data_IF_967850665484
#
_entry.id   IF_967850665484
#
_cell.length_a   1.000
_cell.length_b   1.000
_cell.length_c   1.000
_cell.angle_alpha   90.00
_cell.angle_beta   90.00
_cell.angle_gamma   90.00
#
_symmetry.space_group_name_H-M   'P 1'
#
loop_
_entity.id
_entity.type
_entity.pdbx_description
1 polymer ?
#
# COMPACT_ATOMS: atom_id res chain seq x y z
N UNK A 1 -17.25 -17.93 -0.31
CA UNK A 1 -16.52 -18.30 1.18
C UNK A 1 -15.02 -18.54 0.58
N UNK A 2 -14.27 -17.91 1.47
CA UNK A 2 -12.22 -18.66 1.07
C UNK A 2 -12.57 -19.84 1.63
N UNK A 3 -11.41 -20.75 1.01
CA UNK A 3 -10.67 -22.03 2.11
C UNK A 3 -9.81 -21.02 2.48
N UNK A 4 -9.55 -22.11 3.55
CA UNK A 4 -8.29 -21.85 4.24
C UNK A 4 -8.01 -23.08 5.23
N UNK A 5 -6.42 -22.89 5.13
CA UNK A 5 -5.76 -23.81 6.24
C UNK A 5 -5.87 -24.18 7.87
N UNK A 6 -6.26 -24.95 8.68
CA UNK A 6 -6.59 -24.77 9.74
C UNK A 6 -5.59 -26.25 10.87
N UNK A 7 -5.14 -25.91 11.53
CA UNK A 7 -4.87 -26.53 12.58
C UNK A 7 -5.30 -27.17 13.98
N UNK A 8 -5.29 -28.41 13.98
CA UNK A 8 -6.23 -28.55 15.72
C UNK A 8 -5.38 -28.81 16.29
N UNK A 9 -5.98 -28.18 17.48
CA UNK A 9 -4.70 -27.88 18.80
C UNK A 9 -4.84 -29.12 19.96
N UNK A 10 -5.63 -30.14 19.39
CA UNK A 10 -5.96 -31.70 20.11
C UNK A 10 -5.17 -32.54 19.52
N UNK A 11 -5.55 -32.47 18.16
CA UNK A 11 -4.82 -33.88 17.39
C UNK A 11 -3.98 -33.66 16.35
N UNK A 12 -3.75 -32.27 16.38
CA UNK A 12 -2.03 -31.51 15.40
C UNK A 12 -3.02 -32.11 13.60
N UNK A 13 -3.73 -32.35 13.69
CA UNK A 13 -4.05 -32.66 12.16
C UNK A 13 -4.57 -31.04 11.97
N UNK A 14 -3.81 -30.77 9.99
CA UNK A 14 -3.59 -30.11 9.40
C UNK A 14 -5.63 -30.06 8.20
N UNK A 15 -5.90 -29.44 8.18
CA UNK A 15 -6.98 -29.53 7.61
C UNK A 15 -7.44 -28.24 6.55
N UNK A 16 -8.08 -28.25 5.59
CA UNK A 16 -8.75 -26.79 4.79
C UNK A 16 -10.17 -27.08 5.08
N UNK A 17 -10.84 -25.77 4.98
CA UNK A 17 -12.10 -25.38 5.19
C UNK A 17 -12.67 -24.50 4.73
N UNK A 18 -13.85 -24.24 4.25
CA UNK A 18 -14.43 -23.33 3.99
C UNK A 18 -15.10 -22.29 5.20
N UNK A 19 -14.71 -20.71 5.00
CA UNK A 19 -14.69 -19.86 5.98
C UNK A 19 -14.66 -18.77 5.85
N UNK A 20 -15.70 -17.82 6.54
CA UNK A 20 -15.91 -16.59 6.96
C UNK A 20 -14.66 -15.70 6.87
N UNK A 21 -14.34 -14.71 6.45
CA UNK A 21 -12.83 -14.06 6.28
C UNK A 21 -12.59 -13.71 7.92
N UNK A 22 -13.39 -13.36 8.34
CA UNK A 22 -13.31 -13.13 9.60
C UNK A 22 -13.63 -14.18 10.73
N UNK A 23 -13.49 -15.57 10.76
CA UNK A 23 -13.37 -16.73 11.15
C UNK A 23 -12.08 -16.97 11.65
N UNK A 24 -11.75 -17.04 12.81
CA UNK A 24 -10.31 -17.34 13.63
C UNK A 24 -10.30 -18.44 13.42
N UNK A 25 -11.37 -19.33 14.12
CA UNK A 25 -11.44 -20.81 14.81
C UNK A 25 -12.32 -21.83 13.82
N UNK A 26 -12.07 -23.31 13.55
CA UNK A 26 -12.94 -24.68 12.97
C UNK A 26 -12.63 -25.54 14.31
N UNK A 27 -13.63 -26.43 13.24
CA UNK A 27 -13.76 -27.69 14.44
C UNK A 27 -13.04 -28.51 13.65
N UNK A 28 -12.08 -29.26 14.41
CA UNK A 28 -11.58 -30.87 13.53
C UNK A 28 -12.57 -31.94 13.50
N UNK A 29 -12.44 -32.90 12.66
CA UNK A 29 -13.31 -34.32 13.11
C UNK A 29 -12.98 -35.00 14.07
N UNK A 30 -12.37 -34.63 14.70
CA UNK A 30 -11.47 -35.08 16.42
C UNK A 30 -12.59 -34.39 17.67
N UNK A 31 -13.29 -33.72 16.83
CA UNK A 31 -13.85 -32.66 18.29
C UNK A 31 -12.70 -31.25 18.78
N UNK A 32 -11.81 -31.43 18.51
CA UNK A 32 -10.95 -30.72 19.18
C UNK A 32 -11.06 -28.87 18.45
N UNK A 33 -11.01 -27.98 19.12
CA UNK A 33 -10.50 -26.35 18.17
C UNK A 33 -9.59 -26.39 17.41
N UNK A 34 -9.42 -26.35 16.03
CA UNK A 34 -8.75 -25.35 15.30
C UNK A 34 -8.44 -24.31 15.01
N UNK A 35 -7.55 -23.80 14.86
CA UNK A 35 -7.08 -22.41 14.29
C UNK A 35 -6.53 -22.00 13.27
N UNK A 36 -6.84 -21.15 12.67
CA UNK A 36 -6.68 -21.15 11.42
C UNK A 36 -5.03 -20.83 11.38
N UNK A 37 -3.95 -20.95 10.32
CA UNK A 37 -2.53 -21.50 10.34
C UNK A 37 -2.41 -19.58 9.49
N UNK A 38 -2.64 -19.75 8.47
CA UNK A 38 -2.73 -18.16 8.02
C UNK A 38 -3.79 -17.28 7.59
N UNK A 39 -3.89 -16.56 9.04
CA UNK A 39 -4.75 -15.61 8.89
C UNK A 39 -4.24 -14.26 8.25
N UNK A 40 -4.31 -13.86 6.92
CA UNK A 40 -4.69 -12.34 7.05
C UNK A 40 -4.82 -11.58 8.09
N UNK A 41 -4.00 -11.45 9.04
CA UNK A 41 -3.85 -10.53 10.33
C UNK A 41 -4.56 -9.28 10.41
N UNK A 42 -4.83 -8.64 11.11
CA UNK A 42 -4.76 -7.18 10.90
C UNK A 42 -4.11 -6.35 10.06
N UNK A 43 -2.82 -6.76 9.85
CA UNK A 43 -2.18 -5.98 8.53
C UNK A 43 -2.53 -6.18 7.29
N UNK A 44 -3.13 -7.18 7.02
CA UNK A 44 -4.52 -6.54 5.58
C UNK A 44 -5.11 -5.27 5.88
N UNK A 45 -4.27 -4.24 5.51
CA UNK A 45 -5.19 -3.60 5.27
C UNK A 45 -5.44 -3.64 3.57
N UNK A 46 -7.04 -3.26 3.76
CA UNK A 46 -7.17 -3.33 1.69
C UNK A 46 -6.53 -2.38 1.32
N UNK A 47 -6.05 -1.52 1.96
CA UNK A 47 -4.90 -0.31 1.39
C UNK A 47 -3.45 -0.74 1.48
N UNK A 48 -3.04 -0.33 0.84
CA UNK A 48 -1.47 -0.97 0.91
C UNK A 48 -0.69 0.38 0.87
N UNK A 49 0.60 -0.17 1.79
CA UNK A 49 1.43 1.19 2.56
C UNK A 49 1.90 2.41 1.77
N UNK A 50 1.95 1.72 0.35
CA UNK A 50 2.51 2.91 -0.05
C UNK A 50 1.73 3.91 -0.58
N UNK A 51 0.39 3.75 -0.26
CA UNK A 51 -0.40 5.12 -0.54
C UNK A 51 0.08 6.45 0.54
N UNK A 52 0.08 6.10 1.80
CA UNK A 52 1.18 6.91 2.22
C UNK A 52 2.22 7.61 1.62
N UNK A 53 3.08 6.98 1.19
CA UNK A 53 4.22 7.35 0.27
C UNK A 53 3.86 8.44 -1.10
N UNK A 54 2.54 7.67 -1.35
CA UNK A 54 1.97 8.63 -2.83
C UNK A 54 1.29 10.21 -2.06
N UNK A 55 1.01 9.89 -0.93
CA UNK A 55 0.47 11.43 -0.26
C UNK A 55 1.19 12.10 0.04
N UNK A 56 2.42 11.91 0.10
CA UNK A 56 3.54 12.86 0.19
C UNK A 56 3.81 13.84 -0.95
N UNK A 57 3.46 13.50 -2.08
CA UNK A 57 3.48 14.20 -3.60
C UNK A 57 2.08 14.76 -4.05
N UNK A 58 0.77 14.46 -3.33
CA UNK A 58 -0.21 14.81 -3.45
C UNK A 58 0.36 17.04 -2.90
N UNK A 59 -0.12 17.52 -3.80
CA UNK A 59 -0.61 18.97 -3.35
C UNK A 59 -1.11 18.98 -1.95
N UNK A 60 -0.32 19.56 -1.56
CA UNK A 60 -1.23 20.04 0.04
C UNK A 60 -2.19 21.06 0.65
N UNK A 61 -1.70 22.19 -0.38
CA UNK A 61 -2.88 23.34 -0.57
C UNK A 61 -3.96 23.34 -1.53
N UNK A 62 -3.80 22.17 -2.25
CA UNK A 62 -5.23 21.99 -3.10
C UNK A 62 -6.63 22.31 -1.97
N UNK A 63 -7.08 23.39 -2.97
CA UNK A 63 -8.38 23.50 -2.61
C UNK A 63 -9.42 22.26 -3.62
N UNK A 64 -8.97 21.44 -4.41
CA UNK A 64 -9.96 20.25 -4.82
C UNK A 64 -10.34 19.41 -4.20
N UNK A 65 -11.61 18.63 -4.44
CA UNK A 65 -12.15 17.89 -3.05
C UNK A 65 -11.52 16.57 -3.20
N UNK A 66 -11.32 15.71 -4.27
CA UNK A 66 -10.33 14.76 -4.16
C UNK A 66 -9.12 14.76 -3.89
N UNK A 67 -8.56 16.00 -3.75
CA UNK A 67 -7.06 16.00 -2.91
C UNK A 67 -7.39 16.20 -1.93
N UNK A 68 -7.95 16.56 -1.08
CA UNK A 68 -8.39 16.67 0.09
C UNK A 68 -8.84 15.20 0.51
N UNK A 69 -9.96 14.90 0.07
CA UNK A 69 -9.81 13.33 0.93
C UNK A 69 -9.01 12.41 0.82
N UNK A 70 -8.29 12.66 -0.54
CA UNK A 70 -7.39 11.66 -0.67
C UNK A 70 -6.18 11.96 0.48
N UNK A 71 -5.59 13.21 0.73
CA UNK A 71 -4.89 14.00 1.99
C UNK A 71 -5.17 13.51 3.70
N UNK A 72 -6.99 13.64 3.58
CA UNK A 72 -7.27 13.68 4.82
C UNK A 72 -7.63 11.53 5.13
N UNK A 73 -7.55 11.00 4.37
CA UNK A 73 -7.91 9.20 4.37
C UNK A 73 -7.51 8.70 3.16
N UNK A 74 -6.02 8.00 3.15
CA UNK A 74 -5.16 7.59 2.04
C UNK A 74 -5.68 6.09 1.97
N UNK A 75 -6.58 6.24 1.31
CA UNK A 75 -7.28 4.75 1.16
C UNK A 75 -7.33 4.58 -0.31
N UNK A 76 -7.31 3.32 -0.98
CA UNK A 76 -7.45 3.15 -2.17
C UNK A 76 -8.49 3.36 -3.52
N UNK A 77 -9.47 3.76 -2.70
CA UNK A 77 -10.74 4.41 -3.11
C UNK A 77 -10.79 5.99 -3.38
N UNK A 78 -9.92 6.80 -2.65
CA UNK A 78 -9.82 8.07 -2.50
C UNK A 78 -8.71 7.96 -3.33
N UNK A 79 -7.37 7.26 -3.68
CA UNK A 79 -6.50 7.37 -4.42
C UNK A 79 -7.04 7.18 -5.70
N UNK A 80 -7.96 6.43 -6.37
CA UNK A 80 -8.59 6.63 -7.50
C UNK A 80 -9.15 7.55 -8.07
N UNK A 81 -9.94 8.21 -6.64
CA UNK A 81 -11.06 9.50 -7.28
C UNK A 81 -9.30 10.59 -7.39
N UNK A 82 -8.69 10.49 -7.05
CA UNK A 82 -7.42 11.61 -7.03
C UNK A 82 -6.59 11.39 -8.03
N UNK A 83 -6.02 10.16 -8.56
CA UNK A 83 -5.88 9.81 -10.07
C UNK A 83 -6.59 10.34 -11.12
N UNK A 84 -8.03 9.77 -11.19
CA UNK A 84 -9.10 10.32 -12.01
C UNK A 84 -8.88 11.83 -11.75
N UNK A 85 -9.06 12.79 -10.86
CA UNK A 85 -9.58 14.28 -10.93
C UNK A 85 -8.28 14.93 -11.43
N UNK A 86 -7.09 14.45 -11.24
CA UNK A 86 -5.88 15.04 -11.47
C UNK A 86 -5.37 14.31 -13.04
N UNK A 87 -6.05 13.84 -13.40
CA UNK A 87 -6.07 12.98 -14.99
C UNK A 87 -4.47 12.43 -15.11
N UNK A 88 -3.84 11.41 -14.13
CA UNK A 88 -3.20 10.89 -13.93
C UNK A 88 -3.24 9.48 -14.10
N UNK A 89 -2.34 8.53 -14.45
CA UNK A 89 -2.48 7.18 -14.28
C UNK A 89 -1.36 6.34 -13.77
N UNK A 90 -1.36 5.00 -13.60
CA UNK A 90 -0.52 4.14 -12.95
C UNK A 90 0.78 4.37 -14.07
N UNK A 91 1.90 4.25 -13.81
CA UNK A 91 2.87 3.84 -14.22
C UNK A 91 2.88 2.10 -14.63
N UNK A 92 3.05 1.88 -16.00
CA UNK A 92 3.05 0.40 -15.94
C UNK A 92 4.29 0.09 -15.79
N UNK A 93 4.71 -1.90 -15.74
CA UNK A 93 6.43 -1.92 -15.45
C UNK A 93 6.91 -1.96 -17.17
N UNK A 94 8.05 -1.71 -16.92
CA UNK A 94 8.76 -1.61 -17.76
C UNK A 94 8.62 0.36 -18.59
N UNK A 95 7.53 0.66 -18.26
CA UNK A 95 7.68 2.40 -18.33
C UNK A 95 8.70 3.44 -17.61
N UNK A 96 9.56 3.87 -18.26
CA UNK A 96 10.56 4.69 -17.49
C UNK A 96 10.10 5.78 -17.21
N UNK A 97 10.55 6.19 -16.32
CA UNK A 97 10.24 7.30 -15.18
C UNK A 97 10.16 8.39 -16.31
N UNK A 98 9.65 9.36 -17.19
CA UNK A 98 9.53 10.76 -17.69
C UNK A 98 10.53 11.38 -17.16
N UNK A 99 12.18 11.77 -17.20
CA UNK A 99 12.83 12.79 -16.44
C UNK A 99 12.27 14.28 -16.24
N UNK A 100 12.63 14.90 -15.45
CA UNK A 100 11.90 15.95 -15.48
C UNK A 100 12.31 16.71 -15.78
N UNK A 101 12.14 17.55 -16.98
CA UNK A 101 12.88 18.37 -17.67
C UNK A 101 12.99 19.78 -17.27
N UNK A 102 14.28 19.58 -15.86
CA UNK A 102 14.19 20.70 -15.58
C UNK A 102 15.53 21.53 -16.53
N UNK A 103 15.90 22.70 -16.59
CA UNK A 103 16.38 23.52 -17.63
C UNK A 103 17.77 22.94 -17.12
N UNK A 104 18.98 22.79 -17.80
CA UNK A 104 20.26 22.76 -17.66
C UNK A 104 20.74 23.52 -16.72
N UNK A 105 19.94 25.38 -17.11
CA UNK A 105 20.93 26.16 -16.26
C UNK A 105 20.59 25.47 -14.76
N UNK A 106 19.45 25.06 -14.75
CA UNK A 106 18.95 24.72 -13.41
C UNK A 106 19.48 23.78 -12.59
N UNK A 107 19.98 22.47 -13.45
CA UNK A 107 20.76 21.32 -12.97
C UNK A 107 21.77 21.79 -12.43
N UNK A 108 22.74 22.59 -13.38
CA UNK A 108 24.01 23.29 -13.17
C UNK A 108 24.42 24.11 -12.11
N UNK A 109 23.28 24.81 -11.61
CA UNK A 109 23.01 25.93 -10.18
C UNK A 109 23.22 24.81 -8.99
N UNK A 110 22.01 24.07 -9.07
CA UNK A 110 22.15 23.23 -8.02
C UNK A 110 23.34 22.50 -7.65
N UNK A 111 23.91 21.34 -8.79
CA UNK A 111 24.83 20.58 -8.88
C UNK A 111 26.06 22.06 -7.66
N UNK A 112 26.22 22.72 -8.30
CA UNK A 112 27.39 23.83 -7.58
C UNK A 112 26.58 23.98 -6.37
N UNK A 113 25.56 24.80 -6.15
CA UNK A 113 25.43 24.61 -4.68
C UNK A 113 25.47 23.79 -3.67
N UNK A 114 25.53 22.16 -4.64
CA UNK A 114 25.70 21.01 -3.42
C UNK A 114 27.61 20.69 -3.01
N UNK A 115 28.31 20.61 -4.65
CA UNK A 115 29.38 20.91 -4.39
C UNK A 115 29.99 21.98 -3.17
N UNK A 116 30.00 23.49 -3.56
CA UNK A 116 30.20 24.05 -2.26
C UNK A 116 29.73 24.22 -1.14
N UNK A 117 28.44 23.16 -0.31
CA UNK A 117 28.08 23.19 1.12
C UNK A 117 28.81 21.80 0.94
N UNK A 118 29.28 20.74 0.34
CA UNK A 118 30.30 19.46 0.29
C UNK A 118 31.64 19.77 0.78
N UNK A 119 32.19 20.81 -0.20
CA UNK A 119 33.68 21.08 -0.08
C UNK A 119 34.32 21.59 0.93
N UNK A 120 33.54 21.75 2.35
CA UNK A 120 34.64 22.33 3.19
C UNK A 120 34.69 21.06 4.19
N UNK A 121 35.58 20.05 3.98
CA UNK A 121 36.43 19.06 4.94
C UNK A 121 37.33 19.22 4.26
#
# INVERSE_FOLDING_TARGET
MPLYDFTCRVCGRTFEAMAAMDAGEGTCLCGGSAKRLLSVGRGYRADADWLESVAVVAEKDSDKPHVQAFLADPSRANYRRWMHGEGLRPLEDGEGRRGVTTSPAVGREVLERFKTRRGSV
#
